data_IF_910099829478
#
_entry.id   IF_910099829478
#
_cell.length_a   1.000
_cell.length_b   1.000
_cell.length_c   1.000
_cell.angle_alpha   90.00
_cell.angle_beta   90.00
_cell.angle_gamma   90.00
#
_symmetry.space_group_name_H-M   'P 1'
#
loop_
_entity.id
_entity.type
_entity.pdbx_description
1 polymer ?
#
# COMPACT_ATOMS: atom_id res chain seq x y z
N UNK A 1 46.49 -28.59 -29.66
CA UNK A 1 45.04 -28.64 -28.55
C UNK A 1 44.88 -27.34 -27.62
N UNK A 2 44.83 -26.45 -27.63
CA UNK A 2 45.10 -25.13 -26.80
C UNK A 2 43.82 -23.72 -27.31
N UNK A 3 42.46 -24.34 -28.17
CA UNK A 3 42.07 -23.16 -28.95
C UNK A 3 40.89 -23.00 -28.22
N UNK A 4 40.10 -23.54 -27.07
CA UNK A 4 38.73 -24.12 -27.05
C UNK A 4 38.52 -23.26 -25.83
N UNK A 5 39.37 -23.28 -24.92
CA UNK A 5 38.89 -22.33 -23.59
C UNK A 5 39.15 -20.88 -23.54
N UNK A 6 39.69 -20.79 -24.58
CA UNK A 6 39.91 -19.46 -24.81
C UNK A 6 38.86 -18.55 -25.25
N UNK A 7 37.94 -19.13 -26.19
CA UNK A 7 37.19 -18.85 -26.73
C UNK A 7 35.73 -18.71 -25.84
N UNK A 8 35.46 -19.52 -24.88
CA UNK A 8 34.20 -19.91 -23.77
C UNK A 8 34.46 -19.00 -22.82
N UNK A 9 35.78 -18.70 -22.52
CA UNK A 9 35.64 -17.34 -21.42
C UNK A 9 35.16 -16.24 -21.99
N UNK A 10 35.77 -15.77 -23.50
CA UNK A 10 35.23 -14.39 -24.05
C UNK A 10 34.31 -14.41 -24.07
N UNK A 11 33.20 -15.16 -24.66
CA UNK A 11 31.21 -14.95 -25.20
C UNK A 11 31.49 -14.94 -23.23
N UNK A 12 31.82 -15.80 -22.60
CA UNK A 12 30.83 -15.42 -20.96
C UNK A 12 31.06 -13.75 -20.53
N UNK A 13 32.48 -13.43 -20.67
CA UNK A 13 32.58 -12.32 -20.31
C UNK A 13 32.17 -11.20 -21.27
N UNK A 14 31.39 -10.98 -22.63
CA UNK A 14 31.19 -10.67 -23.37
C UNK A 14 29.14 -9.76 -22.90
N UNK A 15 28.73 -11.51 -22.63
CA UNK A 15 27.50 -11.59 -22.47
C UNK A 15 27.14 -11.12 -20.63
N UNK A 16 28.19 -10.61 -19.73
CA UNK A 16 28.19 -10.44 -18.10
C UNK A 16 28.28 -8.59 -19.02
N UNK A 17 29.02 -8.63 -19.90
CA UNK A 17 29.15 -6.76 -19.82
C UNK A 17 28.53 -6.60 -20.48
N UNK A 18 27.44 -7.17 -21.36
CA UNK A 18 26.42 -7.29 -22.05
C UNK A 18 25.01 -6.49 -21.41
N UNK A 19 24.87 -7.91 -20.32
CA UNK A 19 24.21 -7.49 -19.31
C UNK A 19 24.48 -6.20 -18.41
N UNK A 20 25.27 -6.03 -18.20
CA UNK A 20 26.01 -4.97 -17.23
C UNK A 20 25.31 -3.89 -17.78
N UNK A 21 25.91 -3.60 -19.05
CA UNK A 21 25.61 -2.17 -20.00
C UNK A 21 24.04 -2.36 -20.24
N UNK A 22 23.12 -2.70 -20.36
CA UNK A 22 21.64 -3.46 -20.32
C UNK A 22 20.59 -2.82 -19.73
N UNK A 23 21.42 -2.76 -17.97
CA UNK A 23 20.78 -2.45 -17.05
C UNK A 23 21.54 -1.13 -16.81
N UNK A 24 22.63 -0.32 -17.45
CA UNK A 24 22.93 0.94 -17.34
C UNK A 24 22.27 2.01 -18.15
N UNK A 25 21.44 1.32 -19.39
CA UNK A 25 20.73 1.87 -20.18
C UNK A 25 19.29 2.04 -20.16
N UNK A 26 18.61 1.94 -19.16
CA UNK A 26 17.65 1.53 -18.84
C UNK A 26 16.67 3.03 -19.24
N UNK A 27 15.97 3.33 -20.11
CA UNK A 27 15.57 4.74 -20.32
C UNK A 27 14.81 5.34 -18.90
N UNK A 28 14.41 6.65 -18.78
CA UNK A 28 13.30 6.91 -17.82
C UNK A 28 12.38 6.52 -17.88
N UNK A 29 11.71 6.44 -19.02
CA UNK A 29 10.20 6.06 -19.47
C UNK A 29 10.19 4.83 -18.71
N UNK A 30 10.76 3.36 -19.08
CA UNK A 30 11.29 2.13 -18.68
C UNK A 30 11.11 2.06 -17.08
N UNK A 31 12.11 2.94 -16.23
CA UNK A 31 11.98 2.58 -15.21
C UNK A 31 10.82 3.30 -14.51
N UNK A 32 9.81 4.49 -14.96
CA UNK A 32 8.56 5.00 -14.62
C UNK A 32 7.60 3.99 -15.10
N UNK A 33 7.83 3.31 -16.59
CA UNK A 33 6.62 1.69 -16.58
C UNK A 33 6.84 0.72 -15.12
N UNK A 34 7.96 0.06 -15.11
CA UNK A 34 8.33 -0.56 -13.97
C UNK A 34 8.01 -0.53 -12.24
N UNK A 35 8.12 0.74 -11.83
CA UNK A 35 7.41 1.33 -10.76
C UNK A 35 6.43 1.28 -10.51
N UNK A 36 5.53 1.94 -11.48
CA UNK A 36 4.28 1.82 -11.96
C UNK A 36 3.54 0.56 -11.39
N UNK A 37 4.23 -0.72 -12.77
CA UNK A 37 3.68 -1.97 -12.42
C UNK A 37 3.90 -2.71 -11.20
N UNK A 38 4.83 -2.21 -10.67
CA UNK A 38 5.06 -2.78 -8.90
C UNK A 38 4.06 -2.24 -8.27
N UNK A 39 3.71 -0.91 -7.99
CA UNK A 39 3.27 -0.25 -7.10
C UNK A 39 1.68 -0.59 -7.67
N UNK A 40 1.44 -1.45 -8.88
CA UNK A 40 -0.23 -1.82 -9.40
C UNK A 40 -0.21 -3.31 -8.86
N UNK A 41 0.79 -3.90 -8.52
CA UNK A 41 0.88 -5.35 -7.65
C UNK A 41 0.48 -5.18 -6.50
N UNK A 42 1.32 -3.91 -5.53
CA UNK A 42 1.02 -3.96 -4.71
C UNK A 42 -0.55 -3.55 -3.93
N UNK A 43 -0.78 -2.50 -4.30
CA UNK A 43 -2.19 -2.25 -4.22
C UNK A 43 -3.13 -3.49 -4.88
N UNK A 44 -2.70 -4.04 -5.68
CA UNK A 44 -3.92 -5.65 -5.85
C UNK A 44 -3.97 -5.80 -4.47
N UNK A 45 -2.94 -6.26 -3.89
CA UNK A 45 -2.72 -6.93 -2.67
C UNK A 45 -3.41 -6.64 -1.63
N UNK A 46 -3.43 -5.52 -1.63
CA UNK A 46 -4.23 -3.97 -0.53
C UNK A 46 -5.41 -4.19 -0.74
N UNK A 47 -5.68 -3.96 -2.06
CA UNK A 47 -7.74 -4.01 -2.78
C UNK A 47 -8.33 -5.51 -2.05
N UNK A 48 -7.63 -6.67 -2.20
CA UNK A 48 -8.04 -7.83 -1.95
C UNK A 48 -8.07 -8.05 -0.85
N UNK A 49 -7.07 -7.67 0.30
CA UNK A 49 -7.66 -7.58 1.55
C UNK A 49 -8.83 -6.69 2.31
N UNK A 50 -8.70 -5.71 1.72
CA UNK A 50 -9.85 -4.65 2.01
C UNK A 50 -10.93 -4.86 1.58
N UNK A 51 -11.16 -5.82 0.61
CA UNK A 51 -12.63 -6.64 0.18
C UNK A 51 -12.94 -7.62 0.73
N UNK A 52 -12.05 -8.35 1.32
CA UNK A 52 -12.40 -9.52 2.29
C UNK A 52 -13.05 -8.95 3.26
N UNK A 53 -12.51 -7.87 4.33
CA UNK A 53 -13.02 -6.78 5.48
C UNK A 53 -14.31 -6.16 5.35
N UNK A 54 -14.38 -5.58 4.01
CA UNK A 54 -15.53 -4.57 3.62
C UNK A 54 -16.84 -5.80 3.69
N UNK A 55 -16.54 -6.94 2.63
CA UNK A 55 -17.31 -8.41 2.85
C UNK A 55 -17.71 -8.69 4.19
N UNK A 56 -16.78 -8.81 5.33
CA UNK A 56 -16.91 -9.30 6.34
C UNK A 56 -17.97 -8.01 6.87
N UNK A 57 -17.75 -7.15 7.01
CA UNK A 57 -18.25 -5.59 7.82
C UNK A 57 -19.56 -6.06 7.36
N UNK A 58 -20.23 -5.93 5.55
CA UNK A 58 -21.47 -6.11 5.30
C UNK A 58 -22.14 -7.54 6.20
N UNK A 59 -21.89 -8.46 6.43
CA UNK A 59 -22.21 -9.30 7.07
C UNK A 59 -22.81 -9.61 8.96
N UNK A 60 -22.22 -8.09 9.13
CA UNK A 60 -22.48 -7.92 10.71
C UNK A 60 -23.77 -7.19 10.95
N UNK A 61 -24.15 -6.36 10.00
CA UNK A 61 -26.00 -6.05 10.57
C UNK A 61 -27.01 -7.49 10.35
N UNK A 62 -26.37 -8.60 9.51
CA UNK A 62 -27.51 -9.60 9.69
C UNK A 62 -27.33 -10.59 10.75
N UNK A 63 -26.43 -10.45 11.77
CA UNK A 63 -25.94 -10.91 13.14
C UNK A 63 -26.93 -10.41 13.50
N UNK A 64 -27.57 -11.67 14.63
CA UNK A 64 -28.82 -11.35 16.08
C UNK A 64 -27.96 -10.12 16.89
N UNK A 65 -26.70 -10.34 17.57
CA UNK A 65 -26.63 -9.02 17.77
C UNK A 65 -26.21 -7.91 17.62
N UNK A 66 -26.52 -7.42 16.05
CA UNK A 66 -26.63 -6.56 16.08
C UNK A 66 -27.42 -5.55 16.52
N UNK A 67 -28.75 -5.93 16.45
CA UNK A 67 -29.80 -5.25 16.97
C UNK A 67 -29.45 -4.80 18.47
N UNK A 68 -28.47 -5.40 19.44
CA UNK A 68 -28.40 -5.17 20.23
C UNK A 68 -27.43 -3.66 20.34
N UNK A 69 -26.79 -3.75 19.49
CA UNK A 69 -25.59 -3.06 19.53
C UNK A 69 -26.30 -1.28 20.36
N UNK A 70 -25.42 -0.93 21.14
CA UNK A 70 -25.54 0.69 21.36
C UNK A 70 -25.31 1.41 20.36
N UNK A 71 -26.16 2.91 20.19
CA UNK A 71 -26.08 4.07 19.23
C UNK A 71 -24.33 4.17 19.07
N UNK A 72 -23.54 4.07 19.77
CA UNK A 72 -22.00 4.90 19.51
C UNK A 72 -21.46 3.34 18.49
N UNK A 73 -21.51 2.10 19.13
CA UNK A 73 -21.21 1.02 18.73
C UNK A 73 -21.67 0.74 16.86
N UNK A 74 -23.30 0.98 16.82
CA UNK A 74 -23.53 1.35 15.04
C UNK A 74 -22.95 2.40 14.46
N UNK A 75 -22.72 3.26 15.18
CA UNK A 75 -22.05 4.59 14.17
C UNK A 75 -20.59 4.35 14.09
N UNK A 76 -19.79 3.54 14.94
CA UNK A 76 -18.39 3.48 14.69
C UNK A 76 -18.36 2.18 13.40
N UNK A 77 -19.29 1.37 13.64
CA UNK A 77 -19.61 0.18 12.38
C UNK A 77 -19.69 0.96 11.34
N UNK A 78 -20.70 1.93 10.97
CA UNK A 78 -21.32 3.05 9.95
C UNK A 78 -19.90 3.98 8.98
N UNK A 79 -18.94 4.19 10.10
CA UNK A 79 -17.85 4.70 9.87
C UNK A 79 -16.62 3.98 9.49
N UNK A 80 -16.65 2.51 9.74
CA UNK A 80 -15.70 1.68 9.30
C UNK A 80 -16.25 1.13 7.94
N UNK A 81 -17.56 0.54 7.72
CA UNK A 81 -17.94 0.43 6.19
C UNK A 81 -17.76 1.44 5.39
N UNK A 82 -17.83 3.00 6.08
CA UNK A 82 -17.34 3.95 4.91
C UNK A 82 -16.10 4.37 4.15
N UNK A 83 -15.43 4.27 5.46
CA UNK A 83 -13.99 4.12 5.21
C UNK A 83 -13.19 2.65 4.55
N UNK A 84 -13.94 1.87 4.75
CA UNK A 84 -13.40 0.54 3.62
C UNK A 84 -13.68 0.41 2.33
N UNK A 85 -15.20 1.14 2.39
CA UNK A 85 -15.34 1.64 0.51
C UNK A 85 -14.29 2.60 0.06
N UNK A 86 -14.11 4.06 0.72
CA UNK A 86 -13.47 5.05 0.30
C UNK A 86 -12.31 4.24 0.25
N UNK A 87 -11.34 3.44 0.88
CA UNK A 87 -10.21 2.36 0.78
C UNK A 87 -10.26 1.79 -0.65
N UNK A 88 -10.79 1.39 -0.75
CA UNK A 88 -11.33 0.51 -2.23
C UNK A 88 -11.69 1.67 -3.20
N UNK A 89 -12.12 2.68 -2.99
CA UNK A 89 -12.35 3.43 -4.30
C UNK A 89 -11.02 4.27 -4.88
N UNK A 90 -10.13 5.07 -3.23
CA UNK A 90 -8.88 5.60 -3.26
C UNK A 90 -7.93 4.30 -4.13
N UNK A 91 -7.89 2.61 -3.45
CA UNK A 91 -6.51 1.76 -4.02
C UNK A 91 -7.10 1.51 -5.59
N UNK A 92 -8.46 1.46 -5.89
CA UNK A 92 -8.55 1.37 -7.48
C UNK A 92 -8.47 2.56 -8.34
N UNK A 93 -8.30 3.53 -7.84
CA UNK A 93 -8.24 5.17 -8.76
C UNK A 93 -7.01 4.98 -9.51
N UNK A 94 -5.68 4.46 -9.00
CA UNK A 94 -4.64 4.21 -9.95
C UNK A 94 -4.77 3.53 -11.52
N UNK A 95 -5.58 2.61 -11.42
CA UNK A 95 -5.93 1.69 -12.52
C UNK A 95 -6.47 2.70 -13.63
N UNK A 96 -7.37 3.55 -12.94
CA UNK A 96 -8.32 4.26 -13.73
C UNK A 96 -7.68 5.59 -14.42
N UNK A 97 -7.05 6.21 -13.45
CA UNK A 97 -6.17 7.33 -14.32
C UNK A 97 -5.04 6.57 -15.23
N UNK A 98 -4.57 5.53 -14.70
CA UNK A 98 -3.66 4.68 -16.31
C UNK A 98 -4.59 4.45 -17.26
N UNK A 99 -5.67 3.86 -17.08
CA UNK A 99 -6.32 3.91 -18.55
C UNK A 99 -6.77 5.38 -19.17
N UNK A 100 -7.20 6.47 -18.55
CA UNK A 100 -7.37 7.86 -19.00
C UNK A 100 -5.93 8.12 -19.62
N UNK A 101 -5.16 8.29 -19.06
CA UNK A 101 -3.75 9.40 -19.40
C UNK A 101 -3.01 8.73 -19.80
N UNK A 102 -3.22 6.93 -20.00
CA UNK A 102 -2.71 6.56 -21.20
C UNK A 102 -2.31 6.72 -22.57
N UNK A 103 -3.21 7.31 -23.21
CA UNK A 103 -3.48 8.15 -24.79
C UNK A 103 -2.78 9.34 -24.85
N UNK A 104 -1.92 9.88 -23.79
CA UNK A 104 -2.55 11.48 -24.21
C UNK A 104 -0.42 11.66 -23.56
N UNK A 105 0.62 11.01 -23.35
CA UNK A 105 2.09 11.14 -22.95
C UNK A 105 2.46 11.79 -22.03
N UNK A 106 0.75 11.77 -21.01
CA UNK A 106 1.82 12.86 -19.50
C UNK A 106 1.54 11.78 -18.60
N UNK A 107 2.37 10.84 -18.51
CA UNK A 107 3.47 10.07 -17.98
C UNK A 107 3.58 10.59 -16.29
N UNK A 108 4.39 11.70 -16.27
CA UNK A 108 4.72 12.35 -14.83
C UNK A 108 3.37 12.29 -14.04
N UNK A 109 2.74 12.88 -15.06
CA UNK A 109 0.95 13.55 -13.79
C UNK A 109 0.35 12.15 -13.32
N UNK A 110 0.09 11.31 -13.92
CA UNK A 110 -0.13 9.65 -13.92
C UNK A 110 0.53 9.26 -12.81
N UNK A 111 2.12 9.11 -12.70
CA UNK A 111 2.85 8.41 -11.23
C UNK A 111 2.09 9.58 -10.27
N UNK A 112 2.49 10.83 -10.68
CA UNK A 112 2.19 11.69 -9.38
C UNK A 112 0.82 11.54 -8.58
N UNK A 113 -0.32 11.62 -9.47
CA UNK A 113 -1.33 11.39 -9.14
C UNK A 113 -1.59 9.98 -8.29
N UNK A 114 -1.10 8.93 -8.89
CA UNK A 114 -1.58 7.56 -8.51
C UNK A 114 -0.50 7.23 -6.52
N UNK A 115 0.32 8.11 -6.53
CA UNK A 115 1.36 8.00 -5.18
C UNK A 115 0.01 8.73 -4.56
N UNK A 116 -0.49 9.90 -4.77
CA UNK A 116 -1.37 10.29 -3.84
C UNK A 116 -2.63 9.49 -3.74
N UNK A 117 -3.27 9.12 -4.58
CA UNK A 117 -4.51 7.84 -4.52
C UNK A 117 -3.86 6.39 -3.35
N UNK A 118 -2.38 6.34 -3.61
CA UNK A 118 -2.44 5.26 -2.97
C UNK A 118 -1.95 5.68 -1.38
N UNK A 119 -0.91 6.49 -1.26
CA UNK A 119 -1.13 7.25 -0.21
C UNK A 119 -2.23 7.43 0.82
N UNK A 120 -3.73 8.57 0.11
CA UNK A 120 -4.66 8.40 0.28
C UNK A 120 -5.55 6.68 1.15
N UNK A 121 -5.20 5.91 0.20
CA UNK A 121 -6.07 4.63 -0.02
C UNK A 121 -5.27 3.77 1.23
N UNK A 122 -4.26 3.73 1.70
CA UNK A 122 -3.75 3.39 2.86
C UNK A 122 -3.73 3.90 4.12
N UNK A 123 -3.86 5.76 4.35
CA UNK A 123 -4.45 6.30 5.74
C UNK A 123 -5.91 5.94 5.56
N UNK A 124 -6.67 5.56 4.88
CA UNK A 124 -7.69 5.08 5.04
C UNK A 124 -7.84 3.84 5.47
N UNK A 125 -7.35 3.01 4.83
CA UNK A 125 -7.25 1.53 5.27
C UNK A 125 -6.78 1.43 7.17
N UNK A 126 -5.86 2.32 7.18
CA UNK A 126 -5.51 2.15 8.58
C UNK A 126 -6.69 2.42 9.86
N UNK A 127 -7.14 4.05 9.52
CA UNK A 127 -8.34 4.15 9.79
C UNK A 127 -9.69 3.46 9.87
N UNK A 128 -9.44 2.70 9.25
CA UNK A 128 -10.82 1.47 8.45
C UNK A 128 -10.24 0.65 9.96
N UNK A 129 -9.18 -0.22 10.01
CA UNK A 129 -8.70 -1.29 10.77
C UNK A 129 -8.51 -0.30 12.41
N UNK A 130 -8.15 0.56 12.56
CA UNK A 130 -8.65 1.33 13.77
C UNK A 130 -9.90 1.31 14.54
N UNK A 131 -11.01 1.75 13.11
CA UNK A 131 -12.36 1.58 13.78
C UNK A 131 -13.02 0.56 14.33
N UNK A 132 -12.25 -0.72 13.42
CA UNK A 132 -13.45 -2.31 13.46
C UNK A 132 -12.55 -2.81 14.91
N UNK A 133 -10.99 -2.32 15.09
CA UNK A 133 -10.18 -2.52 16.28
C UNK A 133 -10.97 -2.00 17.57
N UNK A 134 -11.29 -0.26 17.33
CA UNK A 134 -12.39 0.01 18.01
C UNK A 134 -13.31 -0.47 18.85
N UNK A 135 -14.38 -1.29 17.60
CA UNK A 135 -15.46 -1.88 17.46
C UNK A 135 -15.41 -3.09 18.31
N UNK A 136 -14.43 -3.72 17.72
CA UNK A 136 -14.97 -4.99 18.21
C UNK A 136 -14.41 -5.18 20.44
N UNK A 137 -13.07 -4.50 20.52
CA UNK A 137 -12.52 -4.26 21.90
C UNK A 137 -14.03 -3.35 22.35
N UNK A 138 -14.57 -2.63 22.06
CA UNK A 138 -15.73 -1.69 22.34
C UNK A 138 -16.73 -2.65 22.89
N UNK A 139 -17.25 -3.47 22.10
CA UNK A 139 -18.50 -4.47 22.26
C UNK A 139 -18.02 -5.27 23.55
N UNK A 140 -16.84 -6.00 23.27
CA UNK A 140 -16.37 -7.29 24.01
C UNK A 140 -15.95 -6.70 25.47
N UNK A 141 -14.97 -5.60 25.74
CA UNK A 141 -14.27 -5.21 27.22
C UNK A 141 -15.37 -3.72 27.84
N UNK A 142 -15.55 -2.85 26.39
CA UNK A 142 -16.46 -1.58 26.84
C UNK A 142 -15.99 -0.53 25.86
N UNK A 143 -16.30 0.12 26.12
CA UNK A 143 -16.65 1.50 25.21
C UNK A 143 -14.82 2.17 25.46
N UNK A 144 -14.70 2.38 26.70
CA UNK A 144 -13.16 2.87 26.83
C UNK A 144 -11.81 2.34 26.67
N UNK A 145 -12.37 0.76 26.84
CA UNK A 145 -11.25 -0.31 25.93
C UNK A 145 -11.43 -0.20 24.72
N UNK A 146 -12.14 0.05 24.22
CA UNK A 146 -12.60 0.39 22.59
C UNK A 146 -11.54 1.22 22.06
N UNK A 147 -11.73 2.51 22.84
CA UNK A 147 -11.14 3.67 22.47
C UNK A 147 -9.38 3.78 22.60
N UNK A 148 -9.15 3.27 23.70
CA UNK A 148 -7.45 2.73 23.76
C UNK A 148 -7.11 1.78 23.02
N UNK A 149 -7.64 0.91 22.61
CA UNK A 149 -7.25 -0.36 21.48
C UNK A 149 -7.18 0.28 20.15
N UNK A 150 -8.17 0.82 19.74
CA UNK A 150 -8.37 1.96 18.18
C UNK A 150 -7.11 3.12 18.77
N UNK A 151 -6.82 3.73 19.73
CA UNK A 151 -5.77 4.75 19.78
C UNK A 151 -4.44 3.97 19.46
N UNK A 152 -4.15 2.95 19.96
CA UNK A 152 -3.14 2.23 19.92
C UNK A 152 -2.91 1.54 18.46
N UNK A 153 -3.78 1.39 17.90
CA UNK A 153 -3.98 0.58 16.28
C UNK A 153 -3.44 2.10 15.44
N UNK A 154 -3.67 3.36 15.67
CA UNK A 154 -3.65 4.77 15.06
C UNK A 154 -2.59 4.65 15.24
N UNK A 155 -1.95 4.85 16.04
CA UNK A 155 -0.15 5.22 16.98
C UNK A 155 0.79 3.98 16.23
N UNK A 156 0.31 2.78 16.04
CA UNK A 156 1.38 1.87 15.39
C UNK A 156 1.30 1.89 13.88
N UNK A 157 -0.01 2.35 13.21
CA UNK A 157 -0.11 2.33 12.03
C UNK A 157 0.83 3.95 11.71
N UNK A 158 0.71 5.19 12.65
CA UNK A 158 1.36 6.11 12.17
C UNK A 158 3.12 6.00 12.13
N UNK A 159 3.60 5.12 13.81
CA UNK A 159 4.53 5.02 13.37
C UNK A 159 5.45 3.66 12.71
N UNK A 160 4.94 3.26 11.89
CA UNK A 160 5.38 2.73 10.80
C UNK A 160 5.49 2.77 9.38
N UNK A 161 3.79 3.97 9.55
CA UNK A 161 4.19 4.21 8.16
C UNK A 161 5.29 5.48 7.97
N UNK A 162 5.09 6.59 8.35
CA UNK A 162 5.46 7.67 8.91
C UNK A 162 7.11 7.88 9.62
N UNK A 163 7.22 6.92 11.08
CA UNK A 163 8.23 6.92 11.54
C UNK A 163 9.12 6.05 10.98
N UNK A 164 8.87 5.04 10.53
CA UNK A 164 10.28 4.19 10.47
C UNK A 164 10.60 4.65 9.16
N UNK A 165 10.28 5.41 7.66
CA UNK A 165 10.79 6.04 6.81
C UNK A 165 11.73 7.58 6.97
N UNK A 166 11.13 8.34 8.23
CA UNK A 166 11.68 9.20 8.76
C UNK A 166 13.21 8.67 9.11
N UNK A 167 13.05 7.59 10.56
CA UNK A 167 13.88 7.46 10.75
C UNK A 167 15.31 6.70 9.92
N UNK A 168 15.25 6.33 9.03
CA UNK A 168 15.92 5.53 7.99
C UNK A 168 16.89 6.77 6.85
N UNK A 169 15.68 7.45 7.00
CA UNK A 169 16.44 8.65 6.16
C UNK A 169 17.42 9.43 7.21
N UNK A 170 17.27 9.76 8.27
CA UNK A 170 18.36 10.50 9.51
C UNK A 170 19.84 9.71 9.62
N UNK A 171 19.53 8.27 9.59
CA UNK A 171 20.56 7.88 9.35
C UNK A 171 21.47 7.51 8.73
N UNK A 172 21.19 7.39 6.81
CA UNK A 172 21.88 7.98 5.96
C UNK A 172 22.51 8.90 5.70
N UNK A 173 21.48 10.51 5.91
CA UNK A 173 21.95 12.16 6.21
C UNK A 173 23.14 11.80 7.50
N UNK A 174 23.16 11.24 8.26
CA UNK A 174 24.36 11.27 9.19
C UNK A 174 25.50 10.27 9.13
N UNK A 175 25.16 9.31 8.30
CA UNK A 175 26.42 8.54 7.90
C UNK A 175 27.14 9.47 6.54
N UNK A 176 26.06 9.58 5.69
CA UNK A 176 26.95 11.07 4.50
C UNK A 176 27.70 12.29 4.91
N UNK A 177 27.59 12.54 6.29
CA UNK A 177 28.42 13.49 7.06
C UNK A 177 29.67 13.18 7.59
N UNK A 178 29.68 11.78 8.00
CA UNK A 178 31.16 11.17 8.73
C UNK A 178 32.21 10.98 7.80
#
# INVERSE_FOLDING_TARGET
>A
VDGGASRVESWAVTDILGARQDDRDESRDERMDRNFVELLQELRVLQTGTQILAGFLMTLPFQARFTELGGEHRILFLVAIVLAFLTTVLLVGPVSVHRALFRQHRKEDLVAVSHVLARLGLLTLGLTMASVITLIFGVVLGSLEGYVAGGIAVVLFAAVWWGLPQWMRRDRDAAAAS
#
